data_IF_294578402214
#
_entry.id   IF_294578402214
#
_cell.length_a   1.000
_cell.length_b   1.000
_cell.length_c   1.000
_cell.angle_alpha   90.00
_cell.angle_beta   90.00
_cell.angle_gamma   90.00
#
_symmetry.space_group_name_H-M   'P 1'
#
loop_
_entity.id
_entity.type
_entity.pdbx_description
1 polymer ?
#
# COMPACT_ATOMS: atom_id res chain seq x y z
N UNK A 1 -7.00 -30.84 1.05
CA UNK A 1 -6.85 -30.16 0.53
C UNK A 1 -8.02 -29.22 1.29
N UNK A 2 -8.90 -28.11 0.42
CA UNK A 2 -9.09 -27.32 0.92
C UNK A 2 -9.95 -27.07 2.42
N UNK A 3 -10.83 -28.37 2.86
CA UNK A 3 -11.42 -28.53 3.77
C UNK A 3 -10.31 -28.61 5.05
N UNK A 4 -9.10 -29.16 4.85
CA UNK A 4 -7.79 -29.33 5.75
C UNK A 4 -7.66 -27.57 5.88
N UNK A 5 -7.17 -27.25 4.71
CA UNK A 5 -6.76 -25.74 4.69
C UNK A 5 -7.19 -24.50 5.56
N UNK A 6 -8.28 -24.88 5.27
CA UNK A 6 -9.45 -23.90 6.52
C UNK A 6 -9.72 -24.18 7.98
N UNK A 7 -9.76 -25.87 7.94
CA UNK A 7 -9.58 -25.79 9.07
C UNK A 7 -8.12 -25.54 10.11
N UNK A 8 -6.78 -25.29 9.78
CA UNK A 8 -5.29 -25.18 10.01
C UNK A 8 -5.83 -23.74 10.01
N UNK A 9 -6.51 -22.59 9.11
CA UNK A 9 -6.42 -21.45 9.44
C UNK A 9 -7.15 -20.82 10.16
N UNK A 10 -8.17 -21.22 10.87
CA UNK A 10 -9.25 -21.00 11.77
C UNK A 10 -8.66 -21.68 13.00
N UNK A 11 -7.59 -22.40 13.15
CA UNK A 11 -7.43 -23.14 14.74
C UNK A 11 -6.34 -22.02 14.93
N UNK A 12 -5.61 -21.69 14.20
CA UNK A 12 -4.07 -20.59 13.72
C UNK A 12 -4.86 -19.34 14.67
N UNK A 13 -6.37 -18.91 13.86
CA UNK A 13 -6.97 -17.85 14.36
C UNK A 13 -7.40 -17.75 15.69
N UNK A 14 -8.03 -18.74 16.18
CA UNK A 14 -8.75 -19.24 17.67
C UNK A 14 -7.38 -19.16 18.15
N UNK A 15 -6.56 -19.69 18.25
CA UNK A 15 -5.17 -20.12 19.34
C UNK A 15 -4.26 -18.63 19.54
N UNK A 16 -3.97 -18.03 18.69
CA UNK A 16 -3.61 -16.92 18.63
C UNK A 16 -4.30 -15.58 19.26
N UNK A 17 -5.47 -15.77 19.63
CA UNK A 17 -6.35 -14.90 20.53
C UNK A 17 -6.75 -15.28 21.78
N UNK A 18 -6.81 -17.28 21.44
CA UNK A 18 -7.28 -17.78 22.63
C UNK A 18 -6.58 -17.80 24.08
N UNK A 19 -5.08 -17.86 23.29
CA UNK A 19 -4.21 -18.13 24.63
C UNK A 19 -3.95 -16.61 25.43
N UNK A 20 -4.46 -15.89 24.95
CA UNK A 20 -4.75 -14.50 25.94
C UNK A 20 -5.32 -14.27 27.01
N UNK A 21 -4.99 -14.34 28.27
CA UNK A 21 -6.26 -14.19 29.35
C UNK A 21 -7.23 -12.71 29.11
N UNK A 22 -8.50 -13.24 29.60
CA UNK A 22 -9.98 -12.52 28.78
C UNK A 22 -9.20 -10.90 29.62
N UNK A 23 -9.05 -10.70 30.50
CA UNK A 23 -8.67 -9.59 31.87
C UNK A 23 -7.46 -8.96 30.83
N UNK A 24 -6.63 -9.28 30.50
CA UNK A 24 -5.30 -8.62 29.90
C UNK A 24 -6.07 -8.09 28.53
N UNK A 25 -6.41 -9.26 27.63
CA UNK A 25 -7.49 -8.99 26.08
C UNK A 25 -7.95 -7.20 26.24
N UNK A 26 -8.86 -7.21 27.40
CA UNK A 26 -9.61 -6.29 27.49
C UNK A 26 -9.10 -4.98 28.10
N UNK A 27 -7.99 -5.23 28.81
CA UNK A 27 -7.46 -4.22 29.30
C UNK A 27 -6.45 -3.48 27.95
N UNK A 28 -5.53 -4.28 27.55
CA UNK A 28 -4.92 -4.27 26.12
C UNK A 28 -6.18 -3.27 25.00
N UNK A 29 -7.41 -3.45 24.57
CA UNK A 29 -8.13 -2.79 24.47
C UNK A 29 -8.26 -1.06 24.85
N UNK A 30 -8.63 -1.58 25.86
CA UNK A 30 -8.78 -0.01 26.55
C UNK A 30 -7.38 0.85 26.41
N UNK A 31 -6.54 -0.37 26.23
CA UNK A 31 -5.10 0.97 26.58
C UNK A 31 -5.13 1.56 24.76
N UNK A 32 -5.40 0.68 23.20
CA UNK A 32 -5.45 1.01 22.32
C UNK A 32 -6.39 2.12 21.82
N UNK A 33 -7.79 2.03 23.12
CA UNK A 33 -8.52 3.50 22.71
C UNK A 33 -7.54 4.65 23.22
N UNK A 34 -7.45 4.85 24.56
CA UNK A 34 -6.51 5.44 25.45
C UNK A 34 -5.53 5.87 24.64
N UNK A 35 -4.44 5.17 23.67
CA UNK A 35 -3.09 5.86 22.87
C UNK A 35 -3.97 6.13 21.67
N UNK A 36 -4.78 5.84 20.88
CA UNK A 36 -5.25 6.57 19.94
C UNK A 36 -5.97 8.15 20.29
N UNK A 37 -6.58 8.03 21.23
CA UNK A 37 -6.81 9.79 21.32
C UNK A 37 -5.43 10.56 22.14
N UNK A 38 -4.57 9.86 22.77
CA UNK A 38 -3.63 10.74 22.77
C UNK A 38 -2.81 10.50 21.57
N UNK A 39 -2.71 9.92 20.71
CA UNK A 39 -2.06 10.32 19.54
C UNK A 39 -2.95 11.25 18.96
N UNK A 40 -4.36 11.21 18.58
CA UNK A 40 -5.22 12.54 17.40
C UNK A 40 -4.63 13.78 18.77
N UNK A 41 -4.43 13.83 19.94
CA UNK A 41 -3.69 15.10 20.74
C UNK A 41 -2.49 15.83 20.47
N UNK A 42 -1.72 14.69 20.71
CA UNK A 42 -0.25 14.94 20.06
C UNK A 42 0.16 14.87 18.64
N UNK A 43 -1.03 14.42 17.65
CA UNK A 43 -0.99 14.86 16.27
C UNK A 43 -1.49 16.55 16.18
N UNK A 44 -2.57 16.76 16.43
CA UNK A 44 -2.73 18.02 16.77
C UNK A 44 -2.55 19.34 17.14
N UNK A 45 -1.42 18.81 18.51
CA UNK A 45 -0.63 19.98 18.73
C UNK A 45 0.88 19.86 18.39
N UNK A 46 1.25 19.12 17.54
CA UNK A 46 2.47 18.50 16.94
C UNK A 46 3.25 18.55 18.00
N UNK A 47 3.05 17.94 19.07
CA UNK A 47 3.52 17.62 19.90
C UNK A 47 3.89 15.59 20.48
N UNK A 48 5.26 15.04 20.18
CA UNK A 48 4.89 14.01 20.44
C UNK A 48 5.08 13.47 21.92
N UNK A 49 5.72 14.55 22.69
CA UNK A 49 5.87 13.79 24.38
C UNK A 49 4.54 13.45 24.62
N UNK A 50 3.23 13.98 23.67
CA UNK A 50 2.19 13.36 24.45
C UNK A 50 2.01 11.87 24.06
N UNK A 51 2.33 11.61 23.16
CA UNK A 51 1.90 10.30 22.77
C UNK A 51 3.21 9.43 23.18
N UNK A 52 4.12 9.79 23.65
CA UNK A 52 5.67 8.77 23.71
C UNK A 52 4.88 7.49 25.07
N UNK A 53 4.70 8.41 26.01
CA UNK A 53 4.31 7.21 27.12
C UNK A 53 3.08 6.31 27.20
N UNK A 54 2.09 6.53 25.79
CA UNK A 54 1.55 5.52 25.48
C UNK A 54 1.88 4.23 24.15
N UNK A 55 3.04 5.20 23.46
CA UNK A 55 3.53 3.86 22.60
C UNK A 55 4.60 3.19 23.68
N UNK A 56 5.18 3.74 24.70
CA UNK A 56 5.80 2.97 25.13
C UNK A 56 4.80 1.82 25.73
N UNK A 57 3.54 2.12 26.27
CA UNK A 57 2.94 1.18 27.14
C UNK A 57 2.67 -0.19 26.15
N UNK A 58 1.99 0.64 25.04
CA UNK A 58 1.19 -0.36 23.95
C UNK A 58 2.45 -1.54 23.18
N UNK A 59 3.94 -1.03 23.66
CA UNK A 59 4.55 -1.86 22.70
C UNK A 59 4.99 -2.90 24.24
N UNK A 60 4.71 -2.51 25.47
CA UNK A 60 5.56 -3.22 26.68
C UNK A 60 3.76 -4.48 26.59
N UNK A 61 3.07 -3.76 26.35
CA UNK A 61 1.63 -4.85 26.39
C UNK A 61 1.90 -5.42 25.22
N UNK A 62 1.99 -5.26 23.73
CA UNK A 62 2.01 -6.18 22.62
C UNK A 62 3.33 -7.00 22.87
N UNK A 63 4.11 -6.69 23.55
CA UNK A 63 5.14 -8.04 23.72
C UNK A 63 4.71 -8.99 24.70
N UNK A 64 4.00 -8.76 25.74
CA UNK A 64 3.46 -9.63 26.53
C UNK A 64 2.33 -10.28 25.78
N UNK A 65 1.49 -9.45 25.12
CA UNK A 65 0.23 -10.42 24.45
C UNK A 65 1.03 -11.28 23.44
N UNK A 66 2.11 -11.36 22.87
CA UNK A 66 2.80 -12.59 21.82
C UNK A 66 3.64 -13.23 22.77
N UNK A 67 3.79 -12.92 23.74
CA UNK A 67 4.05 -14.10 24.71
C UNK A 67 3.27 -15.22 25.06
N UNK A 68 1.98 -15.00 25.16
CA UNK A 68 1.46 -15.75 25.21
C UNK A 68 1.18 -17.11 24.41
N UNK A 69 1.52 -16.55 23.00
CA UNK A 69 1.67 -17.55 21.60
C UNK A 69 2.64 -18.68 22.19
N UNK A 70 3.28 -18.87 23.29
CA UNK A 70 4.19 -19.22 23.41
C UNK A 70 5.27 -19.99 22.14
N UNK A 71 5.53 -19.14 21.59
CA UNK A 71 6.53 -19.56 20.11
C UNK A 71 7.72 -19.24 20.29
N UNK A 72 8.86 -19.68 19.46
CA UNK A 72 10.32 -19.75 19.85
C UNK A 72 10.73 -18.84 18.61
N UNK A 73 9.60 -17.94 18.11
CA UNK A 73 10.13 -17.12 17.05
C UNK A 73 10.21 -15.66 17.48
N UNK A 74 10.73 -14.59 17.58
CA UNK A 74 11.70 -13.69 17.97
C UNK A 74 10.09 -12.70 17.88
N UNK A 75 9.79 -11.87 18.69
CA UNK A 75 8.48 -11.28 19.17
C UNK A 75 8.24 -10.58 18.16
N UNK A 76 8.72 -9.78 17.38
CA UNK A 76 9.12 -9.17 15.90
C UNK A 76 8.45 -9.47 14.72
N UNK A 77 8.79 -10.83 14.53
CA UNK A 77 8.64 -11.82 13.50
C UNK A 77 7.52 -12.31 13.84
N UNK A 78 6.93 -12.57 14.73
CA UNK A 78 5.29 -13.23 15.11
C UNK A 78 4.50 -11.62 14.75
N UNK A 79 5.06 -10.56 15.05
CA UNK A 79 4.50 -9.54 14.10
C UNK A 79 4.38 -9.61 13.04
N UNK A 80 5.45 -9.93 12.30
CA UNK A 80 5.78 -9.98 10.65
C UNK A 80 4.65 -10.94 10.13
N UNK A 81 4.72 -12.14 10.72
CA UNK A 81 3.89 -13.26 10.41
C UNK A 81 2.73 -13.13 10.32
N UNK A 82 2.04 -12.45 11.39
CA UNK A 82 0.59 -12.04 11.37
C UNK A 82 0.08 -11.17 9.67
N UNK A 83 1.03 -10.44 9.24
CA UNK A 83 0.58 -9.29 8.35
C UNK A 83 0.83 -10.48 6.78
N UNK A 84 1.96 -10.74 7.06
CA UNK A 84 2.55 -11.59 6.33
C UNK A 84 3.29 -12.66 6.24
N UNK A 85 2.59 -14.16 6.05
CA UNK A 85 2.63 -15.60 6.92
C UNK A 85 4.23 -15.83 6.48
N UNK A 86 5.10 -15.87 6.74
CA UNK A 86 6.33 -16.81 6.64
C UNK A 86 7.48 -15.67 6.31
N UNK A 87 7.23 -14.33 6.60
CA UNK A 87 8.27 -13.35 6.43
C UNK A 87 8.90 -13.12 7.76
N UNK A 88 10.36 -13.12 7.89
CA UNK A 88 10.73 -12.38 9.26
C UNK A 88 11.68 -11.28 9.26
N UNK A 89 12.22 -10.58 9.93
CA UNK A 89 13.42 -9.46 10.23
C UNK A 89 14.28 -9.74 9.13
N UNK A 90 14.85 -10.75 9.07
CA UNK A 90 15.89 -11.56 8.27
C UNK A 90 15.48 -11.33 6.76
N UNK A 91 14.26 -11.85 6.55
CA UNK A 91 13.77 -11.46 4.92
C UNK A 91 13.72 -10.26 4.89
N UNK A 92 13.16 -9.43 5.65
CA UNK A 92 12.66 -8.03 5.54
C UNK A 92 14.37 -7.03 5.49
N UNK A 93 15.25 -7.45 6.09
CA UNK A 93 16.58 -7.25 5.89
C UNK A 93 17.03 -6.87 4.39
N UNK A 94 17.34 -8.20 3.83
CA UNK A 94 17.80 -8.37 2.46
C UNK A 94 16.90 -7.62 1.73
N UNK A 95 15.43 -7.64 2.20
CA UNK A 95 14.74 -6.91 1.07
C UNK A 95 15.01 -5.22 1.05
N UNK A 96 15.26 -5.21 2.18
CA UNK A 96 15.26 -3.33 2.58
C UNK A 96 16.27 -2.85 1.85
N UNK A 97 17.41 -3.67 2.64
CA UNK A 97 18.65 -3.56 2.40
C UNK A 97 19.26 -3.47 0.38
N UNK A 98 18.29 -3.78 -0.22
CA UNK A 98 18.66 -4.14 -1.66
C UNK A 98 17.73 -2.57 -2.42
N UNK A 99 16.55 -2.58 -1.35
CA UNK A 99 15.71 -1.18 -1.86
C UNK A 99 16.54 -0.22 -1.16
N UNK A 100 17.29 0.23 -0.08
CA UNK A 100 18.14 1.07 -0.15
C UNK A 100 19.18 1.75 -0.71
N UNK A 101 20.07 0.27 -0.97
CA UNK A 101 21.47 0.43 -1.96
C UNK A 101 21.23 0.78 -2.99
N UNK A 102 19.80 0.70 -3.82
CA UNK A 102 19.71 0.96 -5.31
C UNK A 102 18.81 2.96 -5.58
N UNK A 103 17.57 2.54 -4.30
CA UNK A 103 16.70 3.80 -4.47
C UNK A 103 17.20 4.96 -3.74
N UNK A 104 18.06 4.79 -2.95
CA UNK A 104 18.67 6.09 -2.11
C UNK A 104 19.60 6.96 -3.30
N UNK A 105 20.65 6.17 -3.89
CA UNK A 105 21.63 6.90 -4.91
C UNK A 105 20.67 7.38 -6.17
N UNK A 106 20.04 6.72 -6.33
CA UNK A 106 19.07 6.87 -7.83
C UNK A 106 17.91 8.27 -7.74
N UNK A 107 17.48 8.17 -6.24
CA UNK A 107 16.35 9.58 -5.65
C UNK A 107 17.83 10.50 -5.69
N UNK A 108 18.40 10.73 -5.32
CA UNK A 108 19.72 11.65 -5.33
C UNK A 108 20.21 12.29 -6.89
N UNK A 109 19.97 10.91 -8.04
CA UNK A 109 20.18 12.09 -9.03
C UNK A 109 18.98 12.13 -9.91
N UNK A 110 17.95 11.94 -9.43
CA UNK A 110 16.40 12.74 -9.70
C UNK A 110 16.34 13.77 -9.19
N UNK A 111 16.73 13.93 -8.06
CA UNK A 111 16.50 15.55 -6.78
C UNK A 111 17.21 16.76 -7.40
N UNK A 112 18.37 15.94 -8.16
CA UNK A 112 19.67 17.16 -8.69
C UNK A 112 19.04 17.34 -10.41
N UNK A 113 17.94 16.11 -11.01
CA UNK A 113 17.91 16.27 -12.38
C UNK A 113 17.20 17.96 -12.35
N UNK A 114 16.99 18.58 -13.82
CA UNK A 114 15.56 19.37 -14.19
C UNK A 114 14.27 18.35 -13.52
N UNK A 115 13.69 19.34 -12.71
CA UNK A 115 12.34 18.82 -11.80
C UNK A 115 11.51 18.97 -13.27
N UNK A 116 10.36 18.61 -13.62
CA UNK A 116 9.06 18.26 -14.56
C UNK A 116 7.95 19.42 -13.93
N UNK A 117 7.20 20.40 -15.38
CA UNK A 117 6.51 20.88 -14.83
C UNK A 117 4.97 20.03 -13.71
N UNK A 118 4.72 20.12 -13.04
CA UNK A 118 3.55 19.65 -12.49
C UNK A 118 2.49 20.76 -11.87
N UNK A 119 2.69 22.03 -12.48
CA UNK A 119 1.99 23.00 -11.56
C UNK A 119 0.26 23.63 -11.89
N UNK A 120 -0.03 22.80 -13.80
CA UNK A 120 -0.91 22.69 -14.12
C UNK A 120 -2.28 21.67 -13.58
N UNK A 121 -1.73 21.07 -12.66
CA UNK A 121 -2.10 19.50 -11.97
C UNK A 121 -2.79 20.09 -10.81
N UNK A 122 -2.33 21.65 -10.54
CA UNK A 122 -2.91 21.80 -8.41
C UNK A 122 -3.79 22.72 -9.04
N UNK A 123 -4.20 23.65 -10.11
CA UNK A 123 -5.42 24.26 -10.54
C UNK A 123 -6.64 23.26 -9.98
N UNK A 124 -7.72 24.71 -9.93
CA UNK A 124 -9.26 24.31 -9.54
C UNK A 124 -9.23 23.37 -10.69
N UNK A 125 -9.89 21.96 -10.07
CA UNK A 125 -10.39 21.25 -11.21
C UNK A 125 -11.86 20.91 -10.03
N UNK A 126 -13.03 21.23 -10.84
CA UNK A 126 -14.55 21.07 -9.71
C UNK A 126 -14.80 20.22 -9.98
N UNK A 127 -15.23 19.52 -8.37
CA UNK A 127 -15.49 18.57 -7.99
C UNK A 127 -16.71 17.75 -8.73
N UNK A 128 -17.45 18.21 -9.30
CA UNK A 128 -18.86 17.76 -9.74
C UNK A 128 -18.46 17.24 -11.12
N UNK A 129 -17.11 18.01 -11.61
CA UNK A 129 -16.56 17.14 -13.09
C UNK A 129 -15.40 16.29 -13.04
N UNK A 130 -14.77 16.40 -11.85
CA UNK A 130 -13.94 15.34 -11.35
C UNK A 130 -14.84 13.88 -10.98
N UNK A 131 -16.62 14.23 -10.87
CA UNK A 131 -17.40 12.98 -9.83
C UNK A 131 -17.69 12.56 -11.81
N UNK A 132 -18.66 13.52 -13.14
CA UNK A 132 -18.20 13.04 -14.31
C UNK A 132 -17.19 12.32 -14.95
N UNK A 133 -16.34 12.72 -14.78
CA UNK A 133 -14.93 11.58 -15.36
C UNK A 133 -14.76 10.12 -14.72
N UNK A 134 -14.87 10.41 -13.23
CA UNK A 134 -14.80 9.12 -12.69
C UNK A 134 -16.16 8.29 -12.36
N UNK A 135 -17.15 8.25 -13.27
CA UNK A 135 -18.01 7.51 -13.71
C UNK A 135 -18.29 7.08 -15.08
N UNK A 136 -16.92 7.89 -15.95
CA UNK A 136 -15.89 7.07 -16.91
C UNK A 136 -15.27 6.11 -16.76
N UNK A 137 -14.66 6.62 -15.80
CA UNK A 137 -13.71 5.58 -15.20
C UNK A 137 -14.13 4.62 -14.87
N UNK A 138 -15.20 4.11 -13.80
CA UNK A 138 -15.81 3.04 -12.96
C UNK A 138 -15.90 2.02 -14.22
N UNK A 139 -17.13 2.92 -15.32
CA UNK A 139 -17.31 1.94 -16.33
C UNK A 139 -15.88 0.98 -17.16
N UNK A 140 -15.12 2.38 -17.26
CA UNK A 140 -13.68 1.61 -17.82
C UNK A 140 -13.15 0.18 -17.01
N UNK A 141 -13.25 0.50 -15.84
CA UNK A 141 -13.07 -0.42 -14.79
C UNK A 141 -13.80 -1.91 -14.84
N UNK A 142 -14.56 -1.92 -15.30
CA UNK A 142 -15.97 -2.80 -15.47
C UNK A 142 -16.29 -2.94 -13.91
N UNK A 143 -16.57 -1.62 -13.13
CA UNK A 143 -16.94 -1.61 -11.52
C UNK A 143 -18.40 -1.16 -11.15
N UNK A 144 -19.64 -1.83 -10.90
CA UNK A 144 -20.63 -1.48 -11.00
C UNK A 144 -21.54 -1.71 -10.31
N UNK A 145 -22.58 -1.86 -9.74
CA UNK A 145 -23.76 -1.89 -8.66
C UNK A 145 -24.23 -3.31 -9.03
N UNK A 146 -23.56 -3.84 -9.70
CA UNK A 146 -23.85 -5.60 -9.82
C UNK A 146 -23.29 -6.59 -8.51
N UNK A 147 -21.97 -5.28 -8.33
CA UNK A 147 -21.00 -6.40 -6.98
C UNK A 147 -20.37 -5.56 -6.34
N UNK A 148 -20.31 -3.76 -6.81
CA UNK A 148 -19.50 -2.61 -6.16
C UNK A 148 -20.27 -1.83 -6.27
N UNK A 149 -19.73 -0.90 -4.99
CA UNK A 149 -19.83 0.78 -4.89
C UNK A 149 -19.15 1.56 -4.42
N UNK A 150 -19.38 2.98 -5.24
CA UNK A 150 -17.97 3.71 -4.38
C UNK A 150 -18.83 5.27 -3.91
N UNK A 151 -18.32 5.57 -2.84
CA UNK A 151 -18.85 6.66 -2.31
C UNK A 151 -17.55 7.66 -1.84
N UNK A 152 -17.60 8.68 -1.14
CA UNK A 152 -16.84 9.96 -0.60
C UNK A 152 -16.48 9.45 0.75
N UNK A 153 -14.83 9.62 1.56
CA UNK A 153 -14.64 9.23 2.67
C UNK A 153 -13.18 10.34 2.77
N UNK A 154 -12.57 10.65 3.91
CA UNK A 154 -11.70 11.48 4.60
C UNK A 154 -10.41 10.70 3.79
N UNK A 155 -10.39 9.17 3.88
CA UNK A 155 -9.06 8.29 3.43
C UNK A 155 -10.24 7.25 2.77
N UNK A 156 -9.48 7.14 1.74
CA UNK A 156 -9.90 5.98 0.65
C UNK A 156 -9.94 4.50 1.31
N UNK A 157 -11.06 3.77 1.07
CA UNK A 157 -10.25 2.43 1.41
C UNK A 157 -11.23 1.66 1.17
N UNK A 158 -11.38 0.58 0.76
CA UNK A 158 -11.77 -0.66 0.74
C UNK A 158 -12.89 -1.39 1.57
N UNK A 159 -13.23 -2.04 1.73
CA UNK A 159 -14.67 -3.30 2.58
C UNK A 159 -15.42 -3.92 1.45
N UNK A 160 -15.77 -5.01 2.03
CA UNK A 160 -16.59 -6.19 1.48
C UNK A 160 -17.08 -6.81 2.54
N UNK A 161 -18.38 -7.31 2.31
CA UNK A 161 -18.80 -8.44 2.71
C UNK A 161 -19.01 -9.71 1.98
N UNK A 162 -19.53 -10.13 1.04
CA UNK A 162 -19.21 -11.06 -0.02
C UNK A 162 -18.56 -10.92 -1.11
N UNK A 163 -18.55 -11.73 -1.84
CA UNK A 163 -17.71 -11.40 -3.51
C UNK A 163 -18.66 -10.07 -4.03
N UNK A 164 -20.01 -10.50 -3.81
CA UNK A 164 -20.60 -9.63 -5.10
C UNK A 164 -21.28 -7.92 -3.71
N UNK A 165 -20.66 -7.99 -3.02
CA UNK A 165 -20.99 -6.71 -2.40
C UNK A 165 -19.35 -5.94 -1.44
N UNK A 166 -18.75 -5.25 -2.89
CA UNK A 166 -17.25 -4.49 -2.77
C UNK A 166 -17.69 -3.20 -2.41
N UNK A 167 -17.59 -2.43 -1.54
CA UNK A 167 -17.49 -1.18 -1.12
C UNK A 167 -16.24 -0.51 -1.25
N UNK A 168 -15.88 0.62 -1.92
CA UNK A 168 -14.86 1.69 -2.23
C UNK A 168 -14.99 2.89 -1.88
N UNK A 169 -14.06 3.32 -1.63
CA UNK A 169 -14.60 5.02 -1.42
C UNK A 169 -13.27 5.66 -1.54
N UNK A 170 -12.98 7.22 -2.26
CA UNK A 170 -12.34 7.82 -2.70
C UNK A 170 -12.66 9.21 -2.11
N UNK A 171 -11.62 10.03 -2.38
CA UNK A 171 -11.59 11.52 -1.96
C UNK A 171 -11.64 12.34 -2.99
N UNK A 172 -12.27 13.41 -3.20
CA UNK A 172 -12.21 14.32 -4.16
C UNK A 172 -11.22 15.78 -3.92
N UNK A 173 -10.51 16.00 -4.66
CA UNK A 173 -9.53 17.56 -3.72
C UNK A 173 -9.81 18.01 -5.52
N UNK A 174 -10.00 19.39 -4.58
CA UNK A 174 -9.90 20.66 -5.80
C UNK A 174 -8.80 21.06 -6.81
N UNK A 175 -7.93 20.89 -5.93
CA UNK A 175 -6.60 20.83 -6.78
C UNK A 175 -5.44 19.93 -7.07
N UNK A 176 -6.67 19.06 -7.01
CA UNK A 176 -5.71 17.37 -7.31
C UNK A 176 -6.39 16.36 -8.05
N UNK A 177 -6.71 16.46 -8.92
CA UNK A 177 -7.77 15.52 -9.94
C UNK A 177 -7.28 13.90 -9.86
N UNK A 178 -5.72 13.89 -10.31
CA UNK A 178 -5.12 12.82 -10.23
C UNK A 178 -5.14 11.63 -9.01
N UNK A 179 -4.99 12.80 -7.42
CA UNK A 179 -4.93 11.52 -6.58
C UNK A 179 -6.75 11.09 -6.49
N UNK A 180 -7.61 11.42 -6.51
CA UNK A 180 -8.91 11.12 -6.65
C UNK A 180 -8.96 9.58 -7.91
N UNK A 181 -8.22 9.77 -9.00
CA UNK A 181 -8.25 8.83 -10.06
C UNK A 181 -7.52 7.80 -9.73
N UNK A 182 -6.05 7.74 -8.89
CA UNK A 182 -5.22 6.98 -8.77
C UNK A 182 -5.82 6.31 -7.58
N UNK A 183 -6.60 6.97 -6.28
CA UNK A 183 -7.06 6.24 -5.19
C UNK A 183 -8.06 5.48 -5.62
N UNK A 184 -9.00 5.85 -6.69
CA UNK A 184 -10.21 4.82 -7.30
C UNK A 184 -9.74 3.25 -7.70
N UNK A 185 -8.82 3.56 -8.92
CA UNK A 185 -7.80 2.49 -9.12
C UNK A 185 -7.49 1.78 -8.33
N UNK A 186 -6.77 2.27 -7.27
CA UNK A 186 -6.50 1.21 -6.23
C UNK A 186 -7.21 0.54 -5.21
N UNK A 187 -8.11 1.14 -4.84
CA UNK A 187 -9.43 0.66 -4.30
C UNK A 187 -10.05 -0.32 -4.66
N UNK A 188 -10.48 0.12 -6.23
CA UNK A 188 -11.08 -1.22 -7.05
C UNK A 188 -10.17 -2.11 -7.32
N UNK A 189 -8.69 -1.96 -6.92
CA UNK A 189 -7.65 -3.45 -6.99
C UNK A 189 -7.90 -4.22 -5.89
N UNK A 190 -7.93 -3.45 -5.06
CA UNK A 190 -8.25 -4.29 -3.36
C UNK A 190 -9.97 -5.03 -4.06
N UNK A 191 -10.79 -4.34 -4.57
CA UNK A 191 -12.26 -4.83 -4.56
C UNK A 191 -11.96 -5.92 -5.59
N UNK A 192 -11.77 -6.16 -6.37
CA UNK A 192 -11.50 -6.85 -7.56
C UNK A 192 -11.01 -8.05 -6.76
N UNK A 193 -9.88 -8.28 -6.17
CA UNK A 193 -9.22 -9.66 -5.31
C UNK A 193 -10.21 -9.96 -4.19
N UNK A 194 -11.34 -9.38 -3.84
CA UNK A 194 -12.24 -10.41 -3.23
C UNK A 194 -13.56 -10.52 -4.31
N UNK A 195 -13.72 -9.88 -4.94
CA UNK A 195 -14.99 -10.15 -5.87
C UNK A 195 -14.30 -11.35 -7.11
N UNK A 196 -13.45 -11.83 -7.27
CA UNK A 196 -13.07 -13.03 -8.03
C UNK A 196 -13.10 -13.94 -7.47
N UNK A 197 -12.28 -14.17 -6.04
CA UNK A 197 -12.32 -15.43 -5.12
C UNK A 197 -13.75 -16.02 -5.70
N UNK A 198 -13.16 -17.56 -5.68
CA UNK A 198 -14.14 -18.84 -6.13
C UNK A 198 -14.74 -18.90 -5.89
N UNK A 199 -16.51 -18.49 -6.05
CA UNK A 199 -17.72 -18.52 -5.56
C UNK A 199 -17.77 -20.27 -4.10
N UNK A 200 -16.74 -21.05 -4.47
CA UNK A 200 -16.90 -22.75 -3.41
C UNK A 200 -16.60 -22.15 -2.26
N UNK A 201 -15.47 -21.14 -2.13
CA UNK A 201 -15.07 -20.62 -1.04
C UNK A 201 -15.85 -19.53 0.27
N UNK A 202 -16.82 -19.50 -0.46
CA UNK A 202 -18.17 -18.49 -0.09
C UNK A 202 -18.29 -19.27 1.76
N UNK A 203 -18.70 -17.86 2.17
CA UNK A 203 -18.75 -18.29 4.49
C UNK A 203 -17.25 -19.16 4.77
N UNK A 204 -16.63 -18.99 3.97
CA UNK A 204 -15.28 -19.84 4.24
C UNK A 204 -14.18 -18.58 4.90
N UNK A 205 -13.17 -18.88 5.58
CA UNK A 205 -11.30 -18.27 5.55
C UNK A 205 -10.92 -18.46 4.16
N UNK A 206 -11.33 -19.39 3.77
CA UNK A 206 -10.90 -19.42 2.38
C UNK A 206 -10.90 -17.99 1.37
N UNK A 207 -11.99 -17.43 1.55
CA UNK A 207 -12.64 -16.58 0.72
C UNK A 207 -12.01 -14.85 1.26
N UNK A 208 -11.28 -15.17 2.11
CA UNK A 208 -10.19 -13.71 2.41
C UNK A 208 -9.18 -13.83 1.33
N UNK A 209 -8.45 -12.77 1.27
CA UNK A 209 -7.30 -12.59 0.81
C UNK A 209 -6.26 -13.07 1.41
N UNK A 210 -4.92 -13.36 0.97
CA UNK A 210 -4.05 -14.49 1.24
C UNK A 210 -3.13 -13.86 2.70
N UNK A 211 -3.01 -12.38 2.82
CA UNK A 211 -1.76 -11.25 3.39
C UNK A 211 -2.31 -10.29 2.85
N UNK A 212 -1.50 -9.14 3.94
CA UNK A 212 -1.59 -7.79 4.05
C UNK A 212 -0.98 -7.15 2.63
N UNK A 213 0.01 -7.70 2.38
CA UNK A 213 1.31 -7.67 1.07
C UNK A 213 0.08 -8.57 -0.44
N UNK A 214 -0.39 -9.48 -0.01
CA UNK A 214 -0.61 -9.84 -1.91
C UNK A 214 -1.88 -8.95 -1.71
N UNK A 215 -2.90 -8.93 -0.21
CA UNK A 215 -3.95 -7.77 -1.38
C UNK A 215 -3.14 -6.63 -1.81
N UNK A 216 -2.31 -5.73 -1.04
CA UNK A 216 -1.65 -4.50 -1.59
C UNK A 216 -1.00 -4.48 -2.70
N UNK A 217 -0.70 -6.02 -3.24
CA UNK A 217 -0.13 -6.13 -4.26
C UNK A 217 -1.02 -6.06 -5.41
N UNK A 218 -2.20 -5.82 -5.43
CA UNK A 218 -3.28 -6.33 -6.81
C UNK A 218 -3.72 -5.13 -6.51
N UNK A 219 -3.77 -4.11 -5.52
CA UNK A 219 -3.75 -2.47 -5.70
C UNK A 219 -2.55 -1.67 -6.40
N UNK A 220 -1.59 -2.05 -5.89
CA UNK A 220 -0.61 -1.44 -6.31
C UNK A 220 -0.12 -2.35 -7.66
N UNK A 221 -0.54 -3.05 -8.09
CA UNK A 221 -0.54 -3.72 -9.59
C UNK A 221 -1.38 -2.55 -10.75
N UNK A 222 -2.95 -2.63 -10.07
CA UNK A 222 -3.54 -1.28 -11.06
C UNK A 222 -3.29 -0.01 -10.85
N UNK A 223 -2.81 0.75 -9.67
CA UNK A 223 -2.25 1.98 -9.62
C UNK A 223 -0.92 2.09 -9.65
N UNK A 224 -0.08 1.41 -9.89
CA UNK A 224 1.42 1.51 -10.52
C UNK A 224 1.82 0.96 -12.25
N UNK A 225 1.55 -0.22 -12.05
CA UNK A 225 1.71 -0.55 -12.64
C UNK A 225 0.66 -0.69 -14.13
N UNK A 226 -0.33 -0.38 -14.00
CA UNK A 226 -1.44 -0.17 -14.75
C UNK A 226 -1.99 1.09 -14.88
N UNK A 227 -2.44 2.50 -13.95
CA UNK A 227 -2.88 3.38 -14.34
C UNK A 227 -1.67 4.40 -14.17
N UNK A 228 -0.70 4.00 -14.09
CA UNK A 228 0.51 4.69 -14.17
C UNK A 228 1.13 4.86 -15.23
N UNK A 229 0.90 4.25 -16.46
CA UNK A 229 1.02 3.82 -17.77
C UNK A 229 1.06 4.54 -18.71
N UNK A 230 1.70 4.88 -19.96
CA UNK A 230 1.36 5.71 -21.14
C UNK A 230 0.12 5.12 -21.51
N UNK A 231 0.57 3.72 -21.85
CA UNK A 231 -0.86 3.46 -22.39
C UNK A 231 -2.24 3.26 -21.88
N UNK A 232 -2.33 3.30 -20.21
CA UNK A 232 -3.81 3.73 -19.94
C UNK A 232 -4.32 5.15 -19.90
N UNK A 233 -3.56 6.08 -20.30
CA UNK A 233 -3.68 7.37 -20.55
C UNK A 233 -3.72 7.96 -21.48
N UNK A 234 -3.11 6.94 -22.53
CA UNK A 234 -3.45 7.08 -23.93
C UNK A 234 -5.10 7.29 -24.06
N UNK A 235 -5.74 6.62 -23.80
CA UNK A 235 -7.03 6.34 -23.40
C UNK A 235 -8.06 7.26 -22.99
N UNK A 236 -7.59 7.44 -21.46
CA UNK A 236 -8.09 8.63 -20.16
C UNK A 236 -8.04 9.89 -20.95
N UNK A 237 -6.64 10.00 -21.39
CA UNK A 237 -6.60 11.64 -21.04
C UNK A 237 -7.18 12.21 -22.03
N UNK A 238 -7.46 11.78 -23.40
CA UNK A 238 -8.43 12.99 -24.16
C UNK A 238 -9.76 13.07 -23.28
N UNK A 239 -10.04 12.02 -22.45
CA UNK A 239 -11.58 12.38 -21.83
C UNK A 239 -11.16 13.41 -20.81
N UNK A 240 -10.17 13.27 -20.25
CA UNK A 240 -9.77 14.34 -19.16
C UNK A 240 -9.49 15.59 -19.61
N UNK A 241 -9.23 16.04 -21.14
CA UNK A 241 -9.40 17.16 -21.41
C UNK A 241 -10.32 17.84 -22.01
N UNK A 242 -10.97 16.95 -22.10
CA UNK A 242 -12.41 17.28 -22.46
C UNK A 242 -13.17 17.48 -21.29
N UNK A 243 -12.96 17.03 -20.21
CA UNK A 243 -13.57 17.41 -18.89
C UNK A 243 -13.00 18.70 -18.11
N UNK A 244 -11.66 18.67 -18.27
CA UNK A 244 -11.13 20.10 -17.98
C UNK A 244 -10.19 20.56 -19.21
N UNK A 245 -11.15 21.78 -19.91
CA UNK A 245 -10.49 22.13 -21.06
C UNK A 245 -9.71 23.68 -20.89
N UNK A 246 -9.92 24.06 -19.77
CA UNK A 246 -9.47 24.93 -18.94
C UNK A 246 -7.97 24.95 -18.47
N UNK A 247 -7.99 23.83 -18.04
CA UNK A 247 -6.99 23.36 -16.96
C UNK A 247 -5.49 22.73 -17.89
N UNK A 248 -6.14 21.96 -18.79
CA UNK A 248 -5.22 20.67 -19.36
C UNK A 248 -5.67 21.22 -20.98
N UNK A 249 -6.18 22.04 -21.86
CA UNK A 249 -6.36 21.74 -22.83
C UNK A 249 -5.03 22.15 -23.32
N UNK A 250 -4.42 23.04 -23.12
CA UNK A 250 -3.20 23.12 -23.82
C UNK A 250 -1.71 22.65 -23.32
N UNK A 251 -1.73 21.35 -22.48
CA UNK A 251 -0.89 20.62 -22.23
C UNK A 251 -0.92 19.05 -23.05
N UNK A 252 0.34 19.29 -23.81
CA UNK A 252 0.56 17.85 -24.30
C UNK A 252 0.81 16.84 -23.26
N UNK A 253 0.37 15.60 -24.18
CA UNK A 253 0.24 14.03 -23.66
C UNK A 253 1.67 14.00 -22.50
N UNK A 254 2.93 14.17 -22.98
CA UNK A 254 4.36 14.20 -22.44
C UNK A 254 4.30 14.32 -21.38
N UNK A 255 3.77 16.04 -21.91
CA UNK A 255 4.19 16.97 -20.11
C UNK A 255 3.44 16.33 -19.04
N UNK A 256 1.82 15.73 -20.09
CA UNK A 256 1.21 15.22 -18.69
C UNK A 256 1.44 13.81 -18.10
N UNK A 257 1.78 13.45 -18.97
CA UNK A 257 2.60 12.38 -18.42
C UNK A 257 3.87 11.79 -17.32
N UNK A 258 4.73 12.70 -17.92
CA UNK A 258 5.61 13.52 -17.12
C UNK A 258 5.11 14.10 -15.77
N UNK A 259 4.39 14.75 -15.38
CA UNK A 259 3.86 15.64 -14.45
C UNK A 259 2.99 14.69 -13.45
N UNK A 260 2.09 13.34 -13.81
CA UNK A 260 1.81 12.48 -12.96
C UNK A 260 2.99 11.50 -12.50
N UNK A 261 3.73 11.59 -13.20
CA UNK A 261 5.03 10.64 -12.58
C UNK A 261 6.57 11.19 -11.96
N UNK A 262 5.75 12.67 -11.21
CA UNK A 262 7.30 13.05 -10.56
C UNK A 262 7.20 12.94 -9.31
N UNK A 263 8.62 12.39 -9.20
CA UNK A 263 9.26 12.24 -7.83
C UNK A 263 10.07 13.09 -7.08
N UNK A 264 9.65 13.40 -6.33
CA UNK A 264 10.33 14.25 -5.06
C UNK A 264 10.24 13.96 -3.70
N UNK A 265 11.23 13.70 -3.12
CA UNK A 265 11.21 13.41 -1.50
C UNK A 265 10.38 14.08 -0.96
N UNK A 266 9.33 13.90 0.02
CA UNK A 266 8.44 14.37 0.89
C UNK A 266 8.24 13.98 1.89
N UNK A 267 7.21 14.62 2.73
CA UNK A 267 7.59 14.26 4.78
C UNK A 267 6.38 13.28 4.79
N UNK A 268 4.94 13.45 4.11
CA UNK A 268 3.80 12.49 4.49
C UNK A 268 4.27 11.12 3.27
N UNK A 269 3.91 9.80 4.23
CA UNK A 269 4.06 8.58 3.35
C UNK A 269 2.87 8.77 2.41
N UNK A 270 1.81 8.73 3.00
CA UNK A 270 0.85 9.01 2.33
C UNK A 270 0.33 9.67 0.70
N UNK A 271 1.37 10.68 0.59
CA UNK A 271 1.58 11.79 -0.05
C UNK A 271 2.29 11.12 -1.23
N UNK A 272 3.31 10.48 -0.77
CA UNK A 272 4.91 10.02 -1.26
C UNK A 272 4.36 9.83 -2.75
N UNK A 273 5.71 9.77 -3.74
CA UNK A 273 5.93 9.34 -5.11
C UNK A 273 6.24 8.05 -5.09
N UNK A 274 5.94 7.10 -5.91
CA UNK A 274 6.00 5.92 -6.28
C UNK A 274 7.31 5.63 -6.09
N UNK A 275 8.64 5.92 -6.44
CA UNK A 275 9.87 6.59 -6.31
C UNK A 275 10.23 6.15 -4.80
N UNK A 276 9.67 7.28 -4.28
CA UNK A 276 10.20 7.28 -2.51
C UNK A 276 9.14 6.77 -1.78
N UNK A 277 8.26 6.19 -1.92
CA UNK A 277 7.55 5.37 -1.00
C UNK A 277 7.79 3.87 -0.12
N UNK A 278 8.94 3.48 -1.02
CA UNK A 278 9.25 2.45 0.14
C UNK A 278 10.67 2.39 0.94
N UNK A 279 10.70 3.86 0.99
CA UNK A 279 12.07 4.57 1.82
C UNK A 279 10.91 5.34 3.03
N UNK A 280 9.82 5.72 2.93
CA UNK A 280 9.06 5.62 3.90
C UNK A 280 8.67 4.77 4.83
N UNK A 281 8.10 3.67 4.29
CA UNK A 281 7.66 1.95 4.41
C UNK A 281 9.30 1.90 5.34
N UNK A 282 10.43 1.89 4.87
CA UNK A 282 11.93 1.50 5.86
C UNK A 282 11.99 1.99 6.84
N UNK A 283 12.01 3.19 7.12
CA UNK A 283 11.52 4.30 8.39
C UNK A 283 11.23 3.53 9.36
N UNK A 284 9.79 3.66 8.99
CA UNK A 284 9.55 2.78 9.37
C UNK A 284 9.60 1.10 10.66
N UNK A 285 9.85 0.57 9.35
CA UNK A 285 10.26 -1.40 9.32
C UNK A 285 11.85 -0.86 10.49
N UNK A 286 12.51 -0.20 10.53
CA UNK A 286 14.05 0.07 11.15
C UNK A 286 13.66 0.56 12.34
N UNK A 287 12.54 1.65 12.59
CA UNK A 287 12.43 1.85 14.03
C UNK A 287 11.31 1.11 14.80
N UNK A 288 10.75 0.18 13.70
CA UNK A 288 9.52 -0.65 15.08
C UNK A 288 10.90 -1.99 15.11
N UNK A 289 11.61 -2.31 14.18
CA UNK A 289 12.75 -3.40 14.76
C UNK A 289 13.49 -3.31 15.62
N UNK A 290 13.71 -1.51 15.76
CA UNK A 290 14.82 -1.26 16.60
C UNK A 290 14.14 -1.27 18.19
N UNK A 291 12.60 -1.14 18.31
CA UNK A 291 11.79 -0.69 19.45
C UNK A 291 11.58 -2.10 19.82
N UNK A 292 11.12 -3.37 19.27
CA UNK A 292 11.11 -4.50 19.43
C UNK A 292 11.85 -5.31 20.26
N UNK A 293 13.34 -5.33 19.40
CA UNK A 293 15.06 -5.80 19.52
C UNK A 293 15.35 -5.02 20.80
N UNK A 294 15.12 -3.64 21.52
CA UNK A 294 15.37 -3.25 22.49
C UNK A 294 16.72 -2.26 21.98
N UNK A 295 17.03 -2.12 20.58
CA UNK A 295 17.91 -1.01 20.15
C UNK A 295 17.67 0.36 20.06
N UNK A 296 16.58 0.53 19.60
CA UNK A 296 15.87 2.10 19.57
C UNK A 296 15.06 2.55 21.29
N UNK A 297 15.04 3.33 21.29
CA UNK A 297 14.09 3.67 22.32
C UNK A 297 12.70 4.44 22.35
N UNK A 298 11.85 4.62 23.04
CA UNK A 298 11.21 6.11 22.13
C UNK A 298 11.02 7.34 22.57
N UNK A 299 11.92 6.86 24.23
CA UNK A 299 12.39 8.64 24.11
C UNK A 299 13.61 9.07 23.07
N UNK A 300 12.86 10.33 22.72
CA UNK A 300 13.58 11.13 21.81
C UNK A 300 13.24 10.19 19.98
N UNK A 301 12.56 9.51 20.01
CA UNK A 301 12.46 8.64 19.04
C UNK A 301 11.71 9.89 17.78
N UNK A 302 10.91 10.71 17.93
CA UNK A 302 11.02 11.82 16.75
C UNK A 302 12.49 12.15 16.13
N UNK A 303 13.27 12.88 17.26
CA UNK A 303 14.84 12.54 16.37
C UNK A 303 15.04 11.79 15.73
N UNK A 304 14.92 10.58 16.09
CA UNK A 304 16.17 9.18 15.35
C UNK A 304 15.09 8.89 13.69
N UNK A 305 13.53 9.46 13.66
CA UNK A 305 12.87 9.52 12.71
C UNK A 305 13.16 10.23 12.15
N UNK A 306 13.59 11.72 12.25
CA UNK A 306 13.96 12.93 11.82
C UNK A 306 15.17 12.88 10.96
N UNK A 307 16.35 11.92 11.81
CA UNK A 307 17.48 11.56 11.27
C UNK A 307 17.36 10.40 9.85
N UNK A 308 16.60 9.17 9.95
CA UNK A 308 16.27 8.85 9.10
C UNK A 308 15.87 9.16 7.39
N UNK A 309 15.30 10.48 7.88
CA UNK A 309 14.25 10.93 6.97
C UNK A 309 15.44 11.94 6.32
N UNK A 310 16.03 12.22 6.92
CA UNK A 310 17.20 13.03 6.90
C UNK A 310 18.45 12.13 5.42
N UNK A 311 18.71 10.88 6.31
CA UNK A 311 19.76 10.08 5.68
C UNK A 311 19.00 9.29 3.92
N UNK A 312 17.96 9.19 4.30
CA UNK A 312 17.17 8.23 2.81
C UNK A 312 16.52 9.02 1.73
N UNK A 313 16.04 9.94 2.54
CA UNK A 313 15.05 10.93 1.36
C UNK A 313 15.52 12.40 1.82
N UNK A 314 16.72 12.68 2.12
CA UNK A 314 17.45 13.77 2.19
C UNK A 314 16.54 15.11 2.08
N UNK A 315 15.36 15.13 3.17
CA UNK A 315 14.47 15.67 3.87
C UNK A 315 14.51 16.23 4.88
N UNK A 316 14.36 17.36 5.63
CA UNK A 316 14.51 17.71 7.40
C UNK A 316 12.84 18.42 7.46
N UNK A 317 12.54 17.17 8.37
CA UNK A 317 11.30 16.85 9.04
C UNK A 317 10.83 18.14 9.76
N UNK A 318 9.99 19.11 9.14
CA UNK A 318 9.42 20.26 10.07
C UNK A 318 9.26 20.36 11.02
N UNK A 319 8.33 19.58 11.41
CA UNK A 319 7.52 19.25 13.09
C UNK A 319 6.90 17.70 13.30
N UNK A 320 6.56 17.37 14.20
CA UNK A 320 6.19 15.44 14.71
C UNK A 320 4.59 15.60 13.86
N UNK A 321 3.88 16.74 13.72
CA UNK A 321 2.51 16.40 12.81
C UNK A 321 2.78 15.47 11.41
N UNK A 322 3.93 15.79 10.73
CA UNK A 322 4.06 15.03 9.32
C UNK A 322 5.38 14.85 9.37
N UNK A 323 5.98 14.58 10.55
CA UNK A 323 6.76 13.56 11.23
C UNK A 323 6.36 12.07 11.71
N UNK A 324 6.94 11.89 13.28
CA UNK A 324 6.51 10.76 13.41
C UNK A 324 5.05 10.28 13.88
N UNK A 325 4.28 11.16 13.84
CA UNK A 325 2.97 11.38 14.07
C UNK A 325 1.70 11.55 13.00
N UNK A 326 2.30 11.56 11.98
CA UNK A 326 1.52 11.01 10.71
C UNK A 326 0.96 9.89 10.38
N UNK A 327 0.94 8.76 10.79
CA UNK A 327 0.69 7.36 10.97
C UNK A 327 -0.61 7.07 12.07
N UNK A 328 -1.64 6.47 12.05
CA UNK A 328 -2.11 6.20 13.22
C UNK A 328 -1.51 4.91 13.82
N UNK A 329 -1.32 3.81 13.14
CA UNK A 329 -0.88 2.28 13.29
C UNK A 329 0.16 1.84 14.41
N UNK A 330 0.53 2.70 15.09
CA UNK A 330 1.25 2.56 16.45
C UNK A 330 0.64 2.60 17.66
N UNK A 331 -0.63 3.74 17.44
CA UNK A 331 -1.23 3.68 18.34
C UNK A 331 -2.19 2.91 19.00
N UNK A 332 -2.95 1.60 17.79
CA UNK A 332 -3.45 0.98 17.89
C UNK A 332 -2.66 -0.79 18.04
N UNK A 333 -1.42 0.02 17.92
CA UNK A 333 -0.79 -1.53 18.13
C UNK A 333 -0.34 -2.61 16.60
N UNK A 334 -0.61 -2.32 15.56
CA UNK A 334 -0.79 -2.67 14.58
C UNK A 334 1.08 -2.81 13.98
N UNK A 335 1.73 -3.15 14.40
CA UNK A 335 3.15 -3.47 14.76
C UNK A 335 3.37 -4.66 13.44
N UNK A 336 4.51 -4.23 12.85
CA UNK A 336 4.51 -5.40 11.60
C UNK A 336 3.59 -5.51 10.62
N UNK A 337 2.77 -3.92 10.38
CA UNK A 337 2.18 -3.98 9.14
C UNK A 337 3.02 -3.41 7.62
N UNK A 338 3.08 -1.96 8.44
CA UNK A 338 4.21 -1.27 7.79
C UNK A 338 5.00 -2.16 6.63
N UNK A 339 5.60 -2.96 6.59
CA UNK A 339 6.53 -3.86 5.91
C UNK A 339 5.79 -4.23 5.12
N UNK A 340 4.33 -4.47 4.62
CA UNK A 340 3.52 -5.54 3.65
C UNK A 340 2.97 -4.38 2.53
N UNK A 341 3.22 -2.82 2.87
CA UNK A 341 3.28 -1.89 2.36
C UNK A 341 4.65 -1.69 0.78
N UNK A 342 5.51 -2.20 0.97
CA UNK A 342 6.23 -1.81 0.26
C UNK A 342 6.64 -3.30 -0.75
N UNK A 343 6.58 -4.29 0.40
CA UNK A 343 6.97 -5.97 -0.08
C UNK A 343 5.59 -6.31 -0.86
N UNK A 344 4.00 -6.00 -1.13
CA UNK A 344 2.86 -5.54 -2.00
C UNK A 344 3.37 -5.24 -3.29
N UNK A 345 4.01 -3.81 -3.14
CA UNK A 345 4.15 -3.22 -4.74
C UNK A 345 5.08 -4.08 -5.06
N UNK A 346 6.29 -4.70 -4.79
CA UNK A 346 7.40 -5.23 -5.11
C UNK A 346 6.77 -7.29 -5.46
N UNK A 347 6.09 -7.83 -4.92
CA UNK A 347 5.16 -8.84 -5.70
C UNK A 347 4.28 -8.26 -6.85
N UNK A 348 3.72 -7.23 -6.88
CA UNK A 348 2.90 -6.21 -8.11
C UNK A 348 3.70 -6.52 -9.36
N UNK A 349 5.45 -6.04 -8.90
CA UNK A 349 6.47 -5.44 -9.65
C UNK A 349 6.24 -7.14 -10.94
N UNK A 350 6.53 -8.17 -9.83
CA UNK A 350 6.51 -9.73 -10.33
C UNK A 350 5.39 -10.33 -11.05
N UNK A 351 4.19 -9.97 -10.11
CA UNK A 351 2.83 -10.56 -11.29
C UNK A 351 2.86 -10.01 -12.31
N UNK A 352 3.19 -8.50 -12.33
CA UNK A 352 2.94 -7.58 -13.94
C UNK A 352 3.87 -8.07 -15.13
N UNK A 353 5.30 -8.71 -13.88
CA UNK A 353 6.23 -9.23 -15.23
C UNK A 353 5.39 -10.87 -15.24
N UNK A 354 5.36 -11.79 -15.08
CA UNK A 354 4.33 -12.79 -15.57
C UNK A 354 3.63 -12.50 -16.52
N UNK A 355 2.36 -11.89 -15.86
CA UNK A 355 0.96 -11.20 -16.81
C UNK A 355 1.87 -10.85 -18.65
N UNK A 356 2.79 -9.73 -18.18
CA UNK A 356 3.56 -9.89 -19.51
C UNK A 356 4.09 -10.73 -20.47
N UNK A 357 4.37 -11.75 -19.93
CA UNK A 357 4.13 -13.00 -20.86
C UNK A 357 3.54 -13.54 -21.94
N UNK A 358 2.40 -12.99 -20.85
CA UNK A 358 0.85 -13.74 -21.68
C UNK A 358 0.26 -12.85 -22.49
N UNK A 359 0.16 -11.50 -21.96
CA UNK A 359 -0.97 -10.78 -22.43
C UNK A 359 -0.12 -9.44 -23.22
N UNK A 360 -0.14 -8.48 -24.12
CA UNK A 360 -0.29 -7.31 -24.49
C UNK A 360 -0.73 -6.67 -23.74
N UNK A 361 0.01 -6.07 -22.44
CA UNK A 361 -1.10 -5.28 -21.49
C UNK A 361 -1.44 -3.83 -22.64
N UNK A 362 -0.10 -3.16 -22.63
CA UNK A 362 -0.28 -1.68 -22.99
C UNK A 362 -1.52 -1.69 -24.22
N UNK A 363 -1.35 -2.70 -24.96
CA UNK A 363 -2.16 -2.71 -26.37
C UNK A 363 -3.97 -2.95 -25.55
N UNK A 364 -3.88 -3.70 -24.57
CA UNK A 364 -5.22 -4.07 -23.86
C UNK A 364 -5.75 -2.84 -23.02
N UNK A 365 -5.13 -2.30 -22.50
CA UNK A 365 -5.40 -0.71 -21.93
C UNK A 365 -5.85 0.15 -22.39
N UNK A 366 -4.94 0.94 -24.01
CA UNK A 366 -5.11 1.47 -24.69
C UNK A 366 -6.48 1.62 -25.29
N UNK A 367 -6.93 -0.09 -25.74
CA UNK A 367 -8.02 -0.04 -26.63
C UNK A 367 -9.62 -0.39 -25.98
N UNK A 368 -9.03 -0.23 -24.11
CA UNK A 368 -10.16 -0.58 -23.13
C UNK A 368 -10.86 -2.02 -23.03
N UNK A 369 -10.06 -3.11 -22.69
CA UNK A 369 -10.04 -4.27 -22.83
C UNK A 369 -9.25 -4.40 -21.05
N UNK A 370 -9.93 -3.90 -20.27
CA UNK A 370 -9.19 -3.76 -18.56
C UNK A 370 -9.75 -5.36 -18.27
N UNK A 371 -11.19 -5.58 -18.82
CA UNK A 371 -11.40 -6.98 -17.99
C UNK A 371 -10.75 -8.43 -18.66
N UNK A 372 -10.16 -8.22 -19.64
CA UNK A 372 -9.31 -9.05 -20.07
C UNK A 372 -8.28 -9.03 -18.94
N UNK A 373 -7.61 -7.84 -18.58
CA UNK A 373 -5.97 -8.18 -17.58
C UNK A 373 -6.68 -8.73 -16.39
N UNK A 374 -8.09 -8.07 -15.91
CA UNK A 374 -8.55 -8.34 -14.38
C UNK A 374 -8.94 -10.09 -14.61
N UNK A 375 -9.30 -10.61 -15.64
CA UNK A 375 -9.39 -11.99 -16.07
C UNK A 375 -8.26 -12.84 -15.82
N UNK A 376 -7.19 -12.01 -16.35
CA UNK A 376 -6.06 -13.31 -16.19
C UNK A 376 -5.83 -12.76 -14.46
N UNK A 377 -5.75 -11.83 -13.43
CA UNK A 377 -5.42 -11.82 -12.28
C UNK A 377 -6.60 -12.67 -11.76
N UNK A 378 -7.69 -12.75 -12.22
CA UNK A 378 -8.67 -13.41 -11.76
C UNK A 378 -8.61 -14.92 -11.93
N UNK A 379 -8.10 -15.42 -12.81
CA UNK A 379 -7.42 -17.24 -13.26
C UNK A 379 -5.98 -17.56 -12.59
N UNK A 380 -4.98 -16.36 -12.10
CA UNK A 380 -3.68 -17.00 -11.87
C UNK A 380 -3.95 -16.90 -10.64
N UNK A 381 -4.59 -15.69 -9.57
CA UNK A 381 -3.98 -15.07 -8.28
C UNK A 381 -5.35 -14.94 -7.45
N UNK A 382 -6.74 -14.60 -8.14
CA UNK A 382 -7.83 -14.07 -6.89
C UNK A 382 -8.15 -15.44 -6.76
N UNK A 383 -9.08 -16.25 -7.85
CA UNK A 383 -9.66 -17.26 -7.35
C UNK A 383 -8.92 -18.47 -6.33
N UNK A 384 -7.93 -17.66 -5.84
CA UNK A 384 -8.02 -18.83 -5.13
C UNK A 384 -8.15 -18.69 -3.47
N UNK A 385 -8.31 -17.39 -3.49
CA UNK A 385 -8.13 -17.08 -1.84
C UNK A 385 -7.28 -17.00 -1.33
N UNK A 386 -7.07 -17.64 0.41
CA UNK A 386 -6.47 -18.03 1.02
C UNK A 386 -5.97 -19.42 0.83
N UNK A 387 -6.38 -20.30 -0.19
CA UNK A 387 -5.75 -21.75 -0.68
C UNK A 387 -4.53 -21.52 -0.63
N UNK A 388 -3.45 -21.16 -0.85
CA UNK A 388 -1.78 -20.64 -0.83
C UNK A 388 -1.34 -19.61 -0.08
N UNK A 389 -0.56 -20.24 0.71
CA UNK A 389 0.70 -19.35 1.17
C UNK A 389 0.68 -18.10 -0.07
N UNK A 390 1.64 -16.92 0.12
CA UNK A 390 2.04 -16.07 -0.86
C UNK A 390 3.25 -16.42 -1.73
N UNK A 391 3.97 -17.07 -0.90
CA UNK A 391 5.31 -17.74 -1.57
C UNK A 391 4.80 -18.74 -2.31
N UNK A 392 4.22 -19.80 -1.94
CA UNK A 392 3.46 -20.82 -3.04
C UNK A 392 2.96 -19.94 -4.21
N UNK A 393 2.16 -19.32 -3.91
CA UNK A 393 1.44 -18.62 -4.97
C UNK A 393 2.16 -17.72 -6.36
N UNK A 394 3.23 -16.98 -5.78
CA UNK A 394 4.17 -16.12 -6.30
C UNK A 394 4.79 -17.64 -7.12
N UNK A 395 5.22 -18.41 -6.82
CA UNK A 395 5.86 -19.47 -7.93
C UNK A 395 5.31 -20.13 -8.70
N UNK A 396 3.66 -20.56 -8.26
CA UNK A 396 2.95 -20.99 -9.74
C UNK A 396 2.58 -19.96 -10.45
N UNK A 397 2.71 -18.56 -9.95
CA UNK A 397 1.96 -17.68 -11.02
C UNK A 397 3.39 -17.44 -11.97
N UNK A 398 4.50 -16.75 -11.21
CA UNK A 398 5.54 -16.34 -11.85
C UNK A 398 6.76 -17.34 -12.52
N UNK A 399 7.03 -18.48 -11.50
CA UNK A 399 7.80 -19.97 -12.32
C UNK A 399 8.86 -19.70 -11.52
N UNK A 400 9.23 -18.67 -10.43
CA UNK A 400 10.02 -18.71 -9.72
C UNK A 400 9.91 -18.21 -8.21
N UNK A 401 10.79 -18.27 -7.27
CA UNK A 401 10.53 -17.67 -5.49
C UNK A 401 10.66 -16.23 -5.71
N UNK A 402 10.34 -15.39 -5.18
CA UNK A 402 10.23 -14.03 -4.71
C UNK A 402 11.64 -13.35 -5.28
N UNK A 403 11.38 -12.34 -6.22
CA UNK A 403 12.92 -11.98 -6.71
C UNK A 403 12.56 -10.03 -6.54
N UNK A 404 13.11 -9.22 -5.98
CA UNK A 404 12.95 -7.89 -5.64
C UNK A 404 13.44 -7.32 -6.83
N UNK A 405 14.07 -7.63 -7.60
CA UNK A 405 14.97 -6.97 -8.11
C UNK A 405 13.47 -6.94 -9.46
N UNK A 406 12.88 -7.49 -9.92
CA UNK A 406 11.27 -7.10 -10.93
C UNK A 406 10.90 -5.68 -10.23
N UNK A 407 11.40 -5.30 -9.07
CA UNK A 407 10.38 -3.84 -8.94
C UNK A 407 11.41 -2.70 -9.40
N UNK A 408 12.96 -2.99 -8.45
CA UNK A 408 13.83 -2.07 -8.49
C UNK A 408 14.18 -1.69 -10.09
N UNK A 409 14.08 -2.56 -10.93
CA UNK A 409 14.75 -2.36 -12.33
C UNK A 409 13.75 -1.71 -12.67
N UNK A 410 11.84 -1.99 -12.84
CA UNK A 410 11.32 -1.28 -12.77
C UNK A 410 11.21 0.13 -12.52
N UNK A 411 11.71 0.50 -11.35
CA UNK A 411 12.03 1.71 -11.15
C UNK A 411 13.26 2.94 -11.49
N UNK A 412 13.99 1.94 -11.75
CA UNK A 412 15.45 2.06 -12.24
C UNK A 412 15.28 2.92 -13.68
N UNK A 413 14.35 1.61 -14.42
CA UNK A 413 14.25 1.71 -16.01
C UNK A 413 13.07 3.57 -15.87
N UNK A 414 12.02 3.31 -15.23
CA UNK A 414 10.85 4.43 -15.66
C UNK A 414 11.66 5.73 -15.17
N UNK A 415 12.78 5.89 -14.19
CA UNK A 415 12.76 7.37 -13.29
C UNK A 415 14.36 7.63 -14.08
N UNK A 416 15.08 6.28 -14.71
CA UNK A 416 16.18 6.69 -15.32
C UNK A 416 15.73 7.16 -16.75
N UNK A 417 14.69 6.78 -17.81
CA UNK A 417 14.22 7.42 -18.66
C UNK A 417 13.31 8.85 -18.68
N UNK A 418 12.29 8.91 -17.52
CA UNK A 418 12.01 10.02 -17.07
C UNK A 418 12.51 11.20 -17.00
N UNK A 419 13.55 11.21 -16.03
CA UNK A 419 14.55 12.39 -15.87
C UNK A 419 15.76 12.15 -17.10
N UNK A 420 16.13 11.46 -17.86
CA UNK A 420 17.35 11.65 -18.62
C UNK A 420 18.48 11.35 -17.91
N UNK A 421 18.49 10.41 -17.17
CA UNK A 421 19.88 10.14 -16.13
C UNK A 421 21.19 8.95 -17.03
#
# INVERSE_FOLDING_TARGET
>A
GDNKRAVELYYKQAMDTMCIPKEEFVAYQKLRDESFDAWIKAKSQSDYSIFEPYLKKIIEVSKKMYRYRNSDKNLYDQMLDDYEPGMTQEKYDVFFAALKERLVPLIQKVTQAKQKNEAFLHQEFPIEDQKKFMTQLLEYLHFDSSWGYQNESEHPFTSWTCENDCRTTTKYVKNDVISAVLSTVHEVGHAYYEHNVDPKYDGMILSEGISSGMHESQSRLCENYLARTTAFWQYHYPKLQETFPTQLGNVSFDEFYEAINVAKPSFVRTEADELTYPLHVLVRYEIEKGLFNGTISTEGLNETWNKMYKEYLGVDVPNDKVGILQDVHWSDGSFGYFPTYALGTAFAAQYMHAMRKDLDVDTLLSNNQYDVIMNWLKEHIHKYGFRYEAPELMKMVSGEEFNVNYYLDYLEEKYTKLYNL
#
